data_IF_260563313019
#
_entry.id   IF_260563313019
#
_cell.length_a   1.000
_cell.length_b   1.000
_cell.length_c   1.000
_cell.angle_alpha   90.00
_cell.angle_beta   90.00
_cell.angle_gamma   90.00
#
_symmetry.space_group_name_H-M   'P 1'
#
loop_
_entity.id
_entity.type
_entity.pdbx_description
1 polymer ?
#
# COMPACT_ATOMS: atom_id res chain seq x y z
N UNK A 1 -7.48 12.24 -13.57
CA UNK A 1 -7.45 12.38 -12.00
C UNK A 1 -6.06 13.20 -11.65
N UNK A 2 -6.71 13.97 -10.73
CA UNK A 2 -5.72 14.30 -9.71
C UNK A 2 -5.66 14.01 -8.03
N UNK A 3 -4.21 13.89 -7.42
CA UNK A 3 -3.57 13.23 -6.59
C UNK A 3 -2.85 14.92 -6.14
N UNK A 4 -3.66 15.16 -4.91
CA UNK A 4 -3.33 16.60 -4.68
C UNK A 4 -3.02 16.88 -2.72
N UNK A 5 -2.41 17.38 -2.38
CA UNK A 5 -2.81 17.55 -1.02
C UNK A 5 -1.96 16.53 -0.22
N UNK A 6 -0.65 16.24 -0.41
CA UNK A 6 0.08 15.22 0.25
C UNK A 6 0.39 15.41 1.57
N UNK A 7 0.18 14.66 3.14
CA UNK A 7 0.10 14.89 3.84
C UNK A 7 0.95 14.32 4.83
N UNK A 8 1.35 14.65 5.81
CA UNK A 8 1.85 13.83 7.31
C UNK A 8 1.44 14.00 8.18
N UNK A 9 0.54 13.39 8.86
CA UNK A 9 -0.12 13.88 10.14
C UNK A 9 0.60 13.03 11.82
N UNK A 10 0.75 13.64 12.56
CA UNK A 10 1.15 13.21 13.99
C UNK A 10 -0.15 12.93 14.67
N UNK A 11 -0.90 11.96 15.36
CA UNK A 11 -2.36 12.03 15.79
C UNK A 11 -1.60 11.79 17.59
N UNK A 12 -2.57 11.37 17.97
CA UNK A 12 -2.19 11.13 19.67
C UNK A 12 -1.79 9.66 19.48
N UNK A 13 -2.62 8.80 19.11
CA UNK A 13 -2.47 7.40 18.98
C UNK A 13 -2.04 6.75 17.41
N UNK A 14 -2.04 7.52 16.43
CA UNK A 14 -1.95 7.16 15.00
C UNK A 14 -0.78 8.14 14.40
N UNK A 15 -0.07 7.90 13.59
CA UNK A 15 0.68 8.89 12.24
C UNK A 15 0.64 8.39 10.78
N UNK A 16 -0.23 9.91 10.44
CA UNK A 16 -1.20 9.12 9.04
C UNK A 16 -0.31 9.90 8.13
N UNK A 17 -0.81 9.29 6.95
CA UNK A 17 -0.08 9.85 5.60
C UNK A 17 -1.17 9.91 4.41
N UNK A 18 -1.67 11.20 3.94
CA UNK A 18 -2.73 11.27 3.25
C UNK A 18 -2.79 11.88 1.71
N UNK A 19 -3.44 12.06 0.85
CA UNK A 19 -4.00 12.46 -0.11
C UNK A 19 -5.62 13.04 -0.51
N UNK A 20 -5.79 13.65 -1.47
CA UNK A 20 -6.61 13.99 -1.84
C UNK A 20 -7.12 13.89 -3.70
N UNK A 21 -8.07 12.48 -3.45
CA UNK A 21 -7.98 12.08 -4.82
C UNK A 21 -9.68 13.07 -5.51
N UNK A 22 -9.29 13.44 -6.50
CA UNK A 22 -10.06 14.04 -7.67
C UNK A 22 -10.06 13.53 -9.14
N UNK A 23 -11.74 13.09 -9.54
CA UNK A 23 -11.82 12.45 -10.73
C UNK A 23 -11.78 13.28 -11.51
N UNK A 24 -12.03 13.12 -12.98
CA UNK A 24 -12.23 14.26 -13.57
C UNK A 24 -12.86 13.71 -15.21
N UNK A 25 -12.27 12.00 -15.76
CA UNK A 25 -13.22 11.88 -16.86
C UNK A 25 -14.49 10.90 -16.01
N UNK A 26 -14.80 10.81 -14.78
CA UNK A 26 -15.64 9.99 -14.06
C UNK A 26 -16.29 10.82 -13.16
N UNK A 27 -17.68 10.72 -12.86
CA UNK A 27 -18.54 11.11 -11.37
C UNK A 27 -18.28 10.66 -10.19
N UNK A 28 -17.23 9.78 -10.36
CA UNK A 28 -16.66 9.55 -8.48
C UNK A 28 -16.53 10.26 -8.27
N UNK A 29 -17.23 10.73 -6.31
CA UNK A 29 -16.73 11.92 -5.71
C UNK A 29 -15.16 12.07 -5.17
N UNK A 30 -14.63 12.96 -5.00
CA UNK A 30 -13.44 13.37 -4.08
C UNK A 30 -13.46 12.51 -3.09
N UNK A 31 -12.51 12.57 -2.87
CA UNK A 31 -12.09 11.19 -1.53
C UNK A 31 -10.68 11.55 -1.11
N UNK A 32 -10.68 11.59 0.20
CA UNK A 32 -9.52 11.85 1.04
C UNK A 32 -9.03 10.31 1.28
N UNK A 33 -7.39 9.49 0.77
CA UNK A 33 -7.02 8.70 1.03
C UNK A 33 -6.08 8.76 1.79
N UNK A 34 -6.01 7.53 2.87
CA UNK A 34 -5.00 7.63 3.83
C UNK A 34 -4.04 6.51 3.96
N UNK A 35 -2.80 6.34 4.71
CA UNK A 35 -2.54 5.12 5.29
C UNK A 35 -1.78 5.45 6.59
N UNK A 36 -1.96 5.31 7.44
CA UNK A 36 -2.03 4.96 9.21
C UNK A 36 -1.16 4.05 9.93
N UNK A 37 -0.14 4.40 10.67
CA UNK A 37 0.14 3.19 11.54
C UNK A 37 0.58 3.41 13.23
N UNK A 38 0.26 3.00 14.00
CA UNK A 38 0.68 3.08 15.40
C UNK A 38 2.14 3.99 15.49
N UNK A 39 1.81 5.15 16.42
CA UNK A 39 2.54 6.20 16.96
C UNK A 39 3.79 6.11 17.15
N UNK A 40 4.21 4.64 17.43
CA UNK A 40 5.39 3.89 17.91
C UNK A 40 6.47 3.51 16.57
N UNK A 41 5.56 3.63 15.40
CA UNK A 41 6.06 3.52 13.93
C UNK A 41 6.10 4.98 12.77
N UNK A 42 5.91 6.08 13.77
CA UNK A 42 5.86 7.42 13.17
C UNK A 42 7.04 7.66 12.48
N UNK A 43 8.37 7.33 12.80
CA UNK A 43 9.31 7.79 12.25
C UNK A 43 9.81 6.65 10.78
N UNK A 44 8.95 5.64 10.71
CA UNK A 44 9.00 4.58 9.81
C UNK A 44 8.19 5.16 8.15
N UNK A 45 7.08 5.39 8.78
CA UNK A 45 5.86 5.94 7.78
C UNK A 45 6.54 7.51 7.04
N UNK A 46 6.20 7.34 5.99
CA UNK A 46 6.38 8.66 5.16
C UNK A 46 5.50 9.23 4.69
N UNK A 47 5.12 10.32 3.70
CA UNK A 47 4.42 10.87 3.14
C UNK A 47 4.62 10.68 1.58
N UNK A 48 5.29 9.27 1.01
CA UNK A 48 5.85 8.83 -0.21
C UNK A 48 4.59 9.17 -1.40
N UNK A 49 4.86 9.77 -2.42
CA UNK A 49 3.89 10.01 -3.79
C UNK A 49 3.44 8.75 -4.10
N UNK A 50 4.61 7.88 -4.21
CA UNK A 50 4.63 6.61 -4.58
C UNK A 50 3.58 5.95 -4.28
N UNK A 51 3.32 6.08 -3.05
CA UNK A 51 2.52 4.71 -2.36
C UNK A 51 0.69 5.47 -2.89
N UNK A 52 0.52 6.66 -2.94
CA UNK A 52 -0.67 7.67 -3.39
C UNK A 52 -1.28 7.00 -5.05
N UNK A 53 0.34 7.21 -5.71
CA UNK A 53 0.05 6.75 -7.16
C UNK A 53 -0.24 5.42 -7.48
N UNK A 54 0.22 4.31 -6.79
CA UNK A 54 0.27 3.35 -6.95
C UNK A 54 -0.85 2.86 -6.53
N UNK A 55 -1.06 3.35 -5.49
CA UNK A 55 -2.66 2.82 -4.67
C UNK A 55 -4.05 3.36 -5.55
N UNK A 56 -3.91 4.35 -6.22
CA UNK A 56 -4.60 4.81 -7.44
C UNK A 56 -5.01 4.79 -8.99
N UNK A 57 -3.86 3.69 -9.05
CA UNK A 57 -3.44 3.53 -10.93
C UNK A 57 -5.57 2.61 -11.37
N UNK A 58 -4.98 1.66 -10.47
CA UNK A 58 -6.15 0.41 -10.78
C UNK A 58 -7.77 0.96 -10.95
N UNK A 59 -7.96 1.87 -9.98
CA UNK A 59 -9.15 2.78 -9.82
C UNK A 59 -9.16 3.70 -11.20
N UNK A 60 -7.98 4.59 -11.05
CA UNK A 60 -8.16 5.44 -12.54
C UNK A 60 -8.57 4.70 -13.87
N UNK A 61 -7.80 3.72 -14.19
CA UNK A 61 -7.61 2.90 -15.27
C UNK A 61 -9.53 2.36 -15.51
N UNK A 62 -10.17 1.88 -13.95
CA UNK A 62 -11.59 1.10 -14.28
C UNK A 62 -12.28 2.25 -14.21
N UNK A 63 -12.22 3.35 -14.18
CA UNK A 63 -12.89 4.10 -14.40
C UNK A 63 -12.96 4.97 -15.73
N UNK A 64 -11.93 4.56 -16.05
CA UNK A 64 -11.98 5.30 -17.67
C UNK A 64 -11.26 6.47 -17.64
N UNK A 65 -10.08 7.30 -16.51
CA UNK A 65 -9.46 8.16 -16.48
C UNK A 65 -8.02 8.19 -17.48
N UNK A 66 -8.60 9.69 -18.10
CA UNK A 66 -7.11 9.41 -19.39
C UNK A 66 -5.94 9.76 -18.81
N UNK A 67 -5.54 10.25 -17.87
CA UNK A 67 -4.36 10.86 -16.63
C UNK A 67 -4.68 10.53 -15.63
N UNK A 68 -3.47 10.45 -14.94
CA UNK A 68 -3.23 11.17 -13.36
C UNK A 68 -2.19 11.96 -13.66
N UNK A 69 -2.41 12.96 -12.38
CA UNK A 69 -1.61 14.32 -12.02
C UNK A 69 -1.19 14.27 -11.27
N UNK A 70 0.05 14.39 -10.44
CA UNK A 70 0.71 14.09 -9.55
C UNK A 70 1.72 15.81 -9.05
N UNK A 71 1.30 16.55 -8.22
CA UNK A 71 2.40 17.74 -8.65
C UNK A 71 3.81 17.13 -7.40
N UNK A 72 4.02 16.03 -7.52
CA UNK A 72 5.21 15.27 -6.70
C UNK A 72 6.32 14.56 -7.97
N UNK A 73 7.64 14.75 -7.06
CA UNK A 73 8.43 13.58 -8.29
C UNK A 73 8.39 12.22 -8.27
N UNK A 74 8.46 11.32 -8.81
CA UNK A 74 8.63 9.96 -8.53
C UNK A 74 10.22 9.28 -9.08
N UNK A 75 9.97 8.26 -8.85
CA UNK A 75 11.25 7.50 -9.55
C UNK A 75 11.29 7.02 -10.88
N UNK A 76 12.48 7.04 -11.50
CA UNK A 76 11.84 6.84 -12.81
C UNK A 76 11.55 4.87 -13.04
N UNK A 77 12.18 4.12 -12.23
CA UNK A 77 11.71 3.09 -12.50
C UNK A 77 10.53 2.66 -11.79
N UNK A 78 10.02 3.22 -10.75
CA UNK A 78 8.45 3.77 -10.34
C UNK A 78 7.58 3.68 -11.56
N UNK A 79 7.66 4.65 -12.43
CA UNK A 79 7.00 5.13 -13.78
C UNK A 79 7.40 4.05 -14.71
N UNK A 80 8.27 3.38 -14.63
CA UNK A 80 8.02 2.23 -15.81
C UNK A 80 7.68 1.40 -15.80
N UNK A 81 7.73 0.65 -14.22
CA UNK A 81 6.76 -0.43 -13.72
C UNK A 81 5.49 -0.26 -14.13
N UNK A 82 5.11 0.85 -13.50
CA UNK A 82 3.55 1.66 -13.61
C UNK A 82 2.90 1.21 -15.36
N UNK A 83 3.83 1.99 -15.75
CA UNK A 83 4.10 1.94 -17.31
C UNK A 83 3.51 -0.02 -17.71
N UNK A 84 4.25 -0.65 -17.29
CA UNK A 84 4.37 -2.21 -17.18
C UNK A 84 3.16 -2.89 -16.96
N UNK A 85 2.78 -2.49 -15.68
CA UNK A 85 1.88 -2.60 -14.93
C UNK A 85 0.16 -2.59 -16.04
N UNK A 86 0.24 -1.22 -16.71
CA UNK A 86 -1.23 -0.24 -17.22
C UNK A 86 -0.94 -1.62 -18.62
N UNK A 87 -0.17 -1.80 -18.95
CA UNK A 87 -0.09 -2.61 -20.22
C UNK A 87 0.03 -4.00 -19.95
N UNK A 88 0.56 -4.99 -18.93
CA UNK A 88 -0.16 -6.00 -18.44
C UNK A 88 -1.62 -6.09 -18.09
N UNK A 89 -2.26 -5.24 -17.59
CA UNK A 89 -3.42 -5.39 -17.85
C UNK A 89 -4.75 -4.97 -18.61
N UNK A 90 -4.15 -4.09 -19.52
CA UNK A 90 -4.74 -3.27 -21.27
C UNK A 90 -5.09 -5.12 -21.85
N UNK A 91 -3.62 -6.03 -21.97
CA UNK A 91 -3.46 -7.22 -22.31
C UNK A 91 -4.24 -8.65 -21.69
N UNK A 92 -4.69 -8.40 -20.37
CA UNK A 92 -4.78 -9.35 -19.69
C UNK A 92 -6.31 -9.21 -19.70
N UNK A 93 -6.86 -7.78 -20.02
CA UNK A 93 -8.75 -7.78 -19.93
C UNK A 93 -8.84 -7.54 -20.87
N UNK A 94 -8.14 -7.91 -22.39
CA UNK A 94 -8.51 -8.41 -23.44
C UNK A 94 -8.86 -6.70 -24.23
N UNK A 95 -7.87 -5.19 -23.71
CA UNK A 95 -8.33 -4.12 -23.98
C UNK A 95 -9.74 -3.39 -23.28
N UNK A 96 -10.30 -4.05 -22.30
CA UNK A 96 -11.29 -3.47 -21.70
C UNK A 96 -10.59 -2.19 -20.71
N UNK A 97 -9.50 -2.46 -20.15
CA UNK A 97 -8.91 -1.44 -19.33
C UNK A 97 -7.84 -0.78 -20.80
N UNK A 98 -7.58 0.48 -20.68
CA UNK A 98 -7.06 1.14 -21.40
C UNK A 98 -5.24 1.82 -20.42
N UNK A 99 -3.97 2.27 -20.64
CA UNK A 99 -3.22 2.58 -19.88
C UNK A 99 -3.99 3.78 -20.16
N UNK A 100 -3.26 4.72 -19.14
CA UNK A 100 -3.63 6.57 -18.73
C UNK A 100 -2.11 6.81 -19.06
N UNK A 101 -1.99 8.19 -19.12
CA UNK A 101 -0.90 9.29 -19.04
C UNK A 101 -0.68 9.23 -17.60
N UNK A 102 0.95 9.17 -17.02
CA UNK A 102 1.35 9.77 -16.02
C UNK A 102 1.71 10.77 -15.67
N UNK A 103 1.39 11.97 -15.48
CA UNK A 103 1.81 13.60 -15.63
C UNK A 103 2.45 13.45 -13.82
N UNK A 104 3.73 13.93 -14.25
CA UNK A 104 4.29 13.94 -13.03
C UNK A 104 5.61 13.86 -13.30
N UNK A 105 6.71 14.95 -12.31
CA UNK A 105 7.90 14.81 -12.73
C UNK A 105 8.99 13.77 -12.13
N UNK A 106 9.88 13.58 -12.95
CA UNK A 106 10.92 12.62 -12.90
C UNK A 106 11.58 13.19 -11.43
N UNK A 107 12.19 12.18 -10.52
CA UNK A 107 13.20 12.59 -9.89
C UNK A 107 14.44 12.45 -10.27
N UNK A 108 15.65 12.75 -10.13
CA UNK A 108 17.13 13.40 -10.51
C UNK A 108 18.21 12.35 -9.78
N UNK A 109 17.25 12.06 -8.47
CA UNK A 109 17.90 11.76 -6.82
C UNK A 109 17.11 10.16 -6.42
N UNK A 110 18.23 9.24 -6.39
CA UNK A 110 18.23 8.36 -5.39
C UNK A 110 17.14 8.80 -4.37
N UNK A 111 16.24 8.37 -3.88
CA UNK A 111 15.85 8.98 -2.26
C UNK A 111 16.63 7.37 -1.23
N UNK A 112 17.36 8.56 -0.64
CA UNK A 112 18.20 7.53 0.02
C UNK A 112 17.79 7.19 1.28
N UNK A 113 17.10 6.20 1.84
CA UNK A 113 17.08 5.82 3.05
C UNK A 113 18.29 5.87 4.34
N UNK A 114 18.04 6.56 5.50
CA UNK A 114 19.20 6.81 6.14
C UNK A 114 18.96 5.82 7.11
N UNK A 115 18.88 4.58 7.10
CA UNK A 115 18.64 3.44 7.77
C UNK A 115 19.32 1.98 7.15
N UNK A 116 19.40 1.22 8.04
CA UNK A 116 19.33 -0.33 7.37
C UNK A 116 17.77 -0.85 7.17
N UNK A 117 17.49 -0.79 5.92
CA UNK A 117 16.36 -1.05 5.40
C UNK A 117 16.34 -2.84 5.59
N UNK A 118 15.05 -3.41 6.24
CA UNK A 118 15.01 -4.78 6.33
C UNK A 118 13.87 -5.46 5.09
N UNK A 119 14.49 -6.56 5.20
CA UNK A 119 12.99 -7.39 4.62
C UNK A 119 11.84 -7.87 5.61
N UNK A 120 10.36 -7.31 4.94
CA UNK A 120 9.08 -7.45 5.11
C UNK A 120 8.58 -8.15 4.66
N UNK A 121 7.42 -8.39 5.18
CA UNK A 121 6.29 -9.03 4.53
C UNK A 121 4.48 -8.83 4.90
N UNK A 122 3.71 -9.00 4.15
CA UNK A 122 2.28 -8.98 4.68
C UNK A 122 1.49 -10.00 5.27
N UNK A 123 1.73 -9.81 6.32
CA UNK A 123 1.03 -11.47 7.30
C UNK A 123 -0.41 -11.05 7.82
N UNK A 124 -1.65 -12.00 6.89
CA UNK A 124 -2.89 -11.72 7.19
C UNK A 124 -3.10 -12.61 8.17
N UNK A 125 -2.45 -13.45 8.39
CA UNK A 125 -2.87 -14.46 9.43
C UNK A 125 -3.23 -15.98 8.72
N UNK A 126 -3.76 -15.58 7.32
CA UNK A 126 -3.95 -16.88 6.40
C UNK A 126 -2.86 -18.15 5.90
N UNK A 127 -3.00 -18.72 5.80
CA UNK A 127 -1.86 -20.17 5.51
C UNK A 127 -0.69 -19.92 4.68
N UNK A 128 -0.70 -18.88 3.11
CA UNK A 128 -0.14 -18.66 2.54
C UNK A 128 0.99 -17.56 3.44
N UNK A 129 0.70 -17.00 4.47
CA UNK A 129 1.06 -15.91 4.51
C UNK A 129 2.03 -16.66 6.12
N UNK A 130 1.34 -17.27 6.77
CA UNK A 130 2.02 -18.61 7.85
C UNK A 130 2.80 -18.70 7.03
N UNK A 131 2.91 -19.87 6.07
CA UNK A 131 4.26 -20.49 5.29
C UNK A 131 4.86 -19.40 5.02
N UNK A 132 4.95 -19.01 4.65
CA UNK A 132 5.96 -17.55 3.57
C UNK A 132 6.73 -17.49 4.56
N UNK A 133 6.08 -16.79 6.02
CA UNK A 133 7.07 -16.42 7.38
C UNK A 133 7.78 -18.05 7.71
N UNK A 134 7.19 -19.06 8.07
CA UNK A 134 7.68 -20.52 8.51
C UNK A 134 9.16 -20.73 7.74
N UNK A 135 8.61 -20.68 6.48
CA UNK A 135 9.90 -20.85 5.30
C UNK A 135 10.57 -19.98 5.16
N UNK A 136 10.68 -18.54 5.24
CA UNK A 136 11.48 -17.74 5.70
C UNK A 136 12.56 -17.94 6.66
N UNK A 137 11.97 -18.02 7.76
CA UNK A 137 12.82 -18.35 9.28
C UNK A 137 13.28 -20.13 9.00
N UNK A 138 12.92 -20.71 8.64
CA UNK A 138 13.67 -22.32 8.12
C UNK A 138 14.89 -21.79 7.41
N UNK A 139 14.74 -20.71 6.25
CA UNK A 139 16.09 -20.81 5.47
C UNK A 139 16.76 -19.63 5.51
N UNK A 140 16.27 -18.64 6.27
CA UNK A 140 17.63 -17.52 6.63
C UNK A 140 17.52 -17.29 8.00
N UNK A 141 18.91 -17.22 7.84
CA UNK A 141 19.74 -17.09 9.61
C UNK A 141 19.42 -15.62 9.87
N UNK A 142 18.88 -15.87 10.82
CA UNK A 142 18.89 -14.26 11.49
C UNK A 142 19.43 -12.90 11.28
N UNK A 143 20.75 -12.96 10.82
CA UNK A 143 21.42 -12.06 10.90
C UNK A 143 21.42 -11.40 9.25
N UNK A 144 20.91 -12.57 8.65
CA UNK A 144 20.63 -12.45 6.74
C UNK A 144 19.76 -11.28 6.48
N UNK A 145 20.07 -10.69 5.32
CA UNK A 145 18.93 -8.83 5.14
C UNK A 145 18.18 -9.55 4.31
N UNK A 146 17.64 -10.65 3.58
CA UNK A 146 16.59 -11.33 3.26
C UNK A 146 15.60 -12.32 4.77
N UNK A 147 16.05 -12.29 6.02
CA UNK A 147 15.39 -13.07 7.00
C UNK A 147 14.28 -11.93 7.39
N UNK A 148 13.03 -12.01 7.85
CA UNK A 148 11.94 -11.50 7.88
C UNK A 148 12.10 -10.73 8.83
N UNK A 149 12.14 -9.14 9.01
CA UNK A 149 11.97 -8.59 10.31
C UNK A 149 10.72 -7.65 10.70
N UNK A 150 9.93 -7.44 9.95
CA UNK A 150 8.97 -6.50 10.06
C UNK A 150 7.61 -7.70 9.09
N UNK A 151 6.22 -7.14 9.99
CA UNK A 151 5.56 -8.06 9.46
C UNK A 151 4.12 -6.77 9.38
N UNK A 152 3.62 -6.84 8.15
CA UNK A 152 2.66 -5.92 7.87
C UNK A 152 0.88 -6.36 8.59
N UNK A 153 0.48 -5.84 8.99
CA UNK A 153 -1.11 -6.43 9.10
C UNK A 153 -1.97 -5.31 9.09
N UNK A 154 -2.91 -5.30 7.50
CA UNK A 154 -3.88 -4.12 7.28
C UNK A 154 -5.31 -4.26 7.50
N UNK A 155 -5.37 -3.22 8.46
CA UNK A 155 -7.10 -2.67 8.34
C UNK A 155 -7.33 -2.00 7.11
N UNK A 156 -8.51 -2.23 6.02
CA UNK A 156 -8.70 -1.51 5.20
C UNK A 156 -9.14 -2.48 3.86
N UNK A 157 -8.71 -4.15 4.10
CA UNK A 157 -8.84 -4.98 3.08
C UNK A 157 -9.91 -5.89 3.51
N UNK A 158 -10.39 -6.76 4.36
CA UNK A 158 -11.17 -7.59 4.14
C UNK A 158 -12.20 -7.18 5.42
N UNK A 159 -11.50 -6.46 6.37
CA UNK A 159 -11.55 -5.69 7.99
C UNK A 159 -11.40 -4.31 7.13
N UNK A 160 -12.89 -3.56 7.05
CA UNK A 160 -13.23 -1.93 7.71
C UNK A 160 -12.77 -1.42 5.77
N UNK A 161 -12.52 -2.37 4.81
CA UNK A 161 -12.56 -2.29 3.36
C UNK A 161 -13.62 -1.81 2.68
N UNK A 162 -15.19 -2.02 3.00
CA UNK A 162 -15.89 -1.88 2.48
C UNK A 162 -17.06 -0.71 3.36
N UNK A 163 -17.53 0.15 3.05
CA UNK A 163 -17.81 1.27 3.50
C UNK A 163 -19.18 0.79 4.45
N UNK A 164 -20.26 0.19 3.40
CA UNK A 164 -21.51 -0.16 3.74
C UNK A 164 -21.22 -0.94 4.82
N UNK A 165 -19.90 -1.99 5.27
CA UNK A 165 -19.80 -2.69 6.29
C UNK A 165 -19.53 -2.36 7.50
N UNK A 166 -18.81 -0.77 7.28
CA UNK A 166 -18.14 0.06 8.49
C UNK A 166 -16.83 -0.95 8.63
N UNK A 167 -16.14 0.21 9.91
CA UNK A 167 -14.62 -0.19 10.01
C UNK A 167 -14.33 -1.09 10.78
N UNK A 168 -15.30 -1.88 11.52
CA UNK A 168 -14.97 -2.92 12.13
C UNK A 168 -13.51 -3.28 13.26
N UNK A 169 -13.16 -1.95 13.55
CA UNK A 169 -11.85 -1.84 14.59
C UNK A 169 -11.94 -3.03 15.82
N UNK A 170 -12.78 -3.85 16.57
CA UNK A 170 -13.13 -4.28 17.41
C UNK A 170 -12.74 -6.18 16.28
N UNK A 171 -12.71 -6.22 15.21
CA UNK A 171 -12.46 -7.33 14.30
C UNK A 171 -10.87 -7.58 14.32
N UNK A 172 -10.62 -5.98 14.12
CA UNK A 172 -8.89 -5.66 13.81
C UNK A 172 -7.80 -6.18 14.81
N UNK A 173 -8.77 -5.61 15.98
CA UNK A 173 -8.20 -5.50 17.00
C UNK A 173 -7.78 -7.40 17.76
N UNK A 174 -8.84 -7.94 17.82
CA UNK A 174 -8.76 -9.62 17.61
C UNK A 174 -7.89 -10.09 16.57
N UNK A 175 -7.66 -9.48 15.36
CA UNK A 175 -6.54 -10.15 14.50
C UNK A 175 -5.11 -9.71 14.91
N UNK A 176 -4.79 -8.35 15.11
CA UNK A 176 -3.44 -7.99 15.99
C UNK A 176 -3.55 -8.86 17.35
N UNK A 177 -4.07 -8.82 18.31
CA UNK A 177 -3.82 -9.87 19.34
C UNK A 177 -3.71 -11.15 18.60
N UNK A 178 -4.21 -11.73 17.88
CA UNK A 178 -3.84 -12.86 17.51
C UNK A 178 -2.69 -13.33 16.92
N UNK A 179 -2.34 -12.14 16.08
CA UNK A 179 -0.88 -12.11 15.09
C UNK A 179 0.09 -11.48 15.72
N UNK A 180 0.13 -11.04 17.20
CA UNK A 180 0.71 -10.49 17.96
C UNK A 180 2.02 -12.20 18.92
N UNK A 181 0.75 -12.79 18.78
CA UNK A 181 1.24 -13.95 19.21
C UNK A 181 2.30 -14.95 17.81
N UNK A 182 1.99 -14.81 17.30
CA UNK A 182 2.77 -15.14 15.77
C UNK A 182 4.26 -14.20 15.58
N UNK A 183 3.95 -13.06 15.63
CA UNK A 183 5.07 -12.04 15.72
C UNK A 183 6.02 -12.61 16.85
N UNK A 184 5.80 -12.36 17.75
CA UNK A 184 6.71 -13.11 18.82
C UNK A 184 7.49 -14.40 18.94
N UNK A 185 6.42 -15.35 18.42
CA UNK A 185 6.89 -16.82 18.21
C UNK A 185 7.88 -16.71 17.19
N UNK A 186 8.00 -15.74 16.03
CA UNK A 186 8.90 -15.67 14.93
C UNK A 186 9.89 -15.09 15.26
N UNK A 187 9.96 -14.12 16.40
CA UNK A 187 10.53 -12.71 16.57
C UNK A 187 11.16 -11.84 15.31
N UNK A 188 9.55 -11.37 15.12
CA UNK A 188 9.40 -10.46 14.31
C UNK A 188 8.62 -9.02 14.71
N UNK A 189 8.97 -8.25 14.23
CA UNK A 189 8.29 -7.03 14.71
C UNK A 189 6.55 -6.65 13.87
N UNK A 190 5.48 -6.64 14.67
CA UNK A 190 4.31 -7.04 14.00
C UNK A 190 3.65 -5.07 13.71
N UNK A 191 3.45 -4.82 12.22
CA UNK A 191 3.04 -3.27 12.36
C UNK A 191 2.21 -3.07 11.79
N UNK A 192 0.99 -3.01 12.77
CA UNK A 192 -1.17 -2.55 12.09
C UNK A 192 -0.41 -1.56 11.22
N UNK A 193 -1.14 -1.48 9.68
CA UNK A 193 -1.25 -0.73 9.41
C UNK A 193 -3.04 -0.21 8.88
N UNK A 194 -3.76 0.69 8.96
CA UNK A 194 -4.44 1.53 8.53
C UNK A 194 -5.15 1.83 7.12
N UNK A 195 -5.77 1.69 6.32
CA UNK A 195 -5.99 2.51 5.08
C UNK A 195 -7.16 2.46 4.21
N UNK A 196 -7.89 3.61 3.87
CA UNK A 196 -9.47 3.59 2.96
C UNK A 196 -8.79 3.34 1.19
N UNK A 197 -7.48 3.37 0.95
CA UNK A 197 -7.70 3.16 -0.77
C UNK A 197 -8.72 2.64 -1.23
N UNK A 198 -8.91 1.16 -0.67
CA UNK A 198 -9.97 0.36 -0.97
C UNK A 198 -11.47 1.04 -1.19
N UNK A 199 -11.67 2.23 -0.63
CA UNK A 199 -13.21 2.82 -0.36
C UNK A 199 -12.96 3.76 -1.92
N UNK A 200 -11.84 3.94 -2.58
CA UNK A 200 -12.02 4.50 -4.60
C UNK A 200 -12.54 3.32 -5.25
N UNK A 201 -12.85 2.33 -4.73
CA UNK A 201 -13.28 1.35 -5.62
C UNK A 201 -13.85 -0.13 -4.84
N UNK A 202 -15.22 -0.11 -4.18
CA UNK A 202 -15.76 -1.01 -3.56
C UNK A 202 -16.16 -2.10 -4.27
N UNK A 203 -16.17 -2.06 -5.08
CA UNK A 203 -16.43 -3.55 -6.44
C UNK A 203 -15.56 -4.98 -6.25
N UNK A 204 -16.27 -5.92 -5.88
CA UNK A 204 -15.62 -7.52 -5.64
C UNK A 204 -15.00 -7.77 -6.93
N UNK A 205 -15.22 -7.45 -8.00
CA UNK A 205 -14.08 -8.14 -8.86
C UNK A 205 -13.41 -7.45 -9.43
N UNK A 206 -13.37 -5.96 -9.35
CA UNK A 206 -11.92 -5.56 -9.49
C UNK A 206 -11.25 -5.63 -8.14
N UNK A 207 -11.74 -5.73 -6.61
CA UNK A 207 -10.63 -5.70 -5.56
C UNK A 207 -10.18 -6.83 -5.67
N UNK A 208 -10.99 -8.09 -6.26
CA UNK A 208 -10.02 -9.47 -5.97
C UNK A 208 -9.42 -9.72 -7.01
N UNK A 209 -9.76 -9.43 -8.64
CA UNK A 209 -9.14 -9.66 -9.38
C UNK A 209 -8.06 -8.59 -9.95
N UNK A 210 -7.94 -7.43 -9.70
CA UNK A 210 -6.97 -6.50 -10.39
C UNK A 210 -6.39 -5.22 -9.25
N UNK A 211 -6.83 -5.03 -7.99
CA UNK A 211 -6.91 -4.02 -7.31
C UNK A 211 -6.19 -3.94 -5.89
N UNK A 212 -6.00 -5.25 -5.44
CA UNK A 212 -5.69 -6.14 -4.36
C UNK A 212 -4.16 -5.89 -3.79
N UNK A 213 -3.43 -6.22 -5.35
CA UNK A 213 -1.95 -6.34 -5.17
C UNK A 213 -1.52 -4.88 -5.21
N UNK A 214 -2.24 -3.38 -5.72
CA UNK A 214 -2.12 -2.56 -5.73
C UNK A 214 -2.08 -1.75 -4.48
N UNK A 215 -3.02 -2.14 -3.56
CA UNK A 215 -2.98 -1.52 -2.56
C UNK A 215 -2.06 -1.96 -1.08
N UNK A 216 -1.57 -3.38 -1.49
CA UNK A 216 -0.47 -4.29 -0.45
C UNK A 216 0.94 -3.00 -1.09
N UNK A 217 1.07 -2.98 -2.57
CA UNK A 217 2.29 -2.33 -2.45
C UNK A 217 2.19 -0.60 -2.32
N UNK A 218 1.29 -0.16 -2.29
CA UNK A 218 1.31 1.51 -2.08
C UNK A 218 1.02 1.12 -0.62
N UNK A 219 1.09 0.58 0.36
CA UNK A 219 1.00 0.33 2.08
C UNK A 219 2.50 0.37 2.18
N UNK A 220 3.12 -0.81 1.41
CA UNK A 220 5.10 -1.17 1.36
C UNK A 220 5.62 0.31 1.02
N UNK A 221 5.13 1.68 -0.09
CA UNK A 221 6.05 2.54 -0.19
C UNK A 221 5.97 3.83 0.84
N UNK A 222 4.96 3.74 1.70
CA UNK A 222 4.67 4.49 2.65
C UNK A 222 5.80 4.22 4.09
N UNK A 223 6.44 2.99 3.94
CA UNK A 223 7.59 2.26 4.94
C UNK A 223 8.62 1.96 4.51
N UNK A 224 8.76 3.09 3.77
CA UNK A 224 10.34 3.39 2.42
C UNK A 224 11.33 3.70 3.61
N UNK A 225 11.56 4.13 4.54
CA UNK A 225 12.25 4.36 5.62
C UNK A 225 12.75 3.01 6.50
N UNK A 226 12.07 2.01 6.45
CA UNK A 226 11.86 0.75 7.28
C UNK A 226 12.15 -0.27 6.26
N UNK A 227 11.42 -0.63 5.19
CA UNK A 227 11.31 -1.59 4.83
C UNK A 227 12.54 -1.33 2.94
N UNK A 228 13.11 -2.17 3.04
CA UNK A 228 13.68 -2.64 2.15
C UNK A 228 13.03 -2.71 0.20
N UNK A 229 12.64 -1.81 -0.51
CA UNK A 229 12.04 -1.68 -1.63
C UNK A 229 13.03 -2.46 -2.18
N UNK A 230 12.98 -3.24 -3.75
CA UNK A 230 13.32 -3.79 -4.31
C UNK A 230 13.70 -2.72 -5.57
#
# INVERSE_FOLDING_TARGET
MRITNLKLEHGKKLTRVSASVNWEDCDQPAREIYIETDKKFAEDISCNPHAFLVGCIIPAMHFGEKRILLKAEICPGLREGLKTVMALIEDWSGGTYRPLDIETRISSAVRRSNGQRRAGMLLSGGIDSLATLRVNKMNFPEQHPGSIKDCLLIHGFDIGGVIKRGMKYHVFERAKAAMSLVAEDANVTLIPVYTNIRHLCDERDLWLNKFFGAVLAAVAHTLDHRLRLV
#
